data_IF_959924494697
#
_entry.id   IF_959924494697
#
_cell.length_a   1.000
_cell.length_b   1.000
_cell.length_c   1.000
_cell.angle_alpha   90.00
_cell.angle_beta   90.00
_cell.angle_gamma   90.00
#
_symmetry.space_group_name_H-M   'P 1'
#
loop_
_entity.id
_entity.type
_entity.pdbx_description
1 polymer ?
#
# COMPACT_ATOMS: atom_id res chain seq x y z
N UNK A 1 -17.71 19.20 8.61
CA UNK A 1 -16.49 18.49 8.09
C UNK A 1 -15.59 18.41 9.25
N UNK A 2 -15.79 17.12 9.64
CA UNK A 2 -14.91 16.94 10.65
C UNK A 2 -13.11 16.60 10.29
N UNK A 3 -12.49 17.55 11.57
CA UNK A 3 -11.13 17.49 11.34
C UNK A 3 -10.38 15.85 11.42
N UNK A 4 -9.95 15.24 10.13
CA UNK A 4 -9.42 14.14 10.13
C UNK A 4 -7.85 14.45 10.58
N UNK A 5 -7.47 13.66 11.79
CA UNK A 5 -6.32 12.89 11.77
C UNK A 5 -5.35 12.74 11.04
N UNK A 6 -4.73 13.83 10.44
CA UNK A 6 -3.32 13.05 9.61
C UNK A 6 -2.23 12.29 10.71
N UNK A 7 -2.40 11.13 9.91
CA UNK A 7 -1.54 9.79 10.67
C UNK A 7 -0.07 10.04 9.79
N UNK A 8 1.24 10.34 9.99
CA UNK A 8 2.14 10.67 9.68
C UNK A 8 3.27 9.37 9.28
N UNK A 9 3.89 9.20 7.97
CA UNK A 9 4.10 7.39 8.08
C UNK A 9 5.37 8.06 8.45
N UNK A 10 6.09 6.40 8.93
CA UNK A 10 7.26 6.61 9.39
C UNK A 10 8.02 5.57 8.93
N UNK A 11 9.34 5.51 8.27
CA UNK A 11 10.19 4.60 7.21
C UNK A 11 10.91 4.15 8.39
N UNK A 12 11.05 2.51 8.33
CA UNK A 12 12.17 1.89 9.46
C UNK A 12 13.61 1.88 9.20
N UNK A 13 14.57 2.22 9.82
CA UNK A 13 15.92 2.60 8.92
C UNK A 13 16.45 2.68 10.14
N UNK A 14 17.67 2.39 9.50
CA UNK A 14 18.98 2.38 11.15
C UNK A 14 19.91 3.54 10.28
N UNK A 15 20.53 4.27 11.12
CA UNK A 15 21.08 5.57 10.77
C UNK A 15 22.81 4.52 11.04
N UNK A 16 23.51 4.81 10.02
CA UNK A 16 24.61 4.28 10.24
C UNK A 16 25.73 5.10 10.32
N UNK A 17 26.61 5.45 11.05
CA UNK A 17 28.02 6.84 11.10
C UNK A 17 28.51 6.05 9.63
N UNK A 18 28.81 7.30 8.77
CA UNK A 18 29.46 7.39 7.41
C UNK A 18 31.45 7.32 8.23
N UNK A 19 31.88 6.28 6.99
CA UNK A 19 33.15 6.04 7.13
C UNK A 19 33.58 7.47 6.09
N UNK A 20 33.80 8.56 6.31
CA UNK A 20 34.40 9.85 5.02
C UNK A 20 34.86 10.62 5.64
N UNK A 21 36.40 10.32 5.97
CA UNK A 21 36.98 11.66 5.85
C UNK A 21 36.74 13.19 5.09
N UNK A 22 36.62 14.23 5.72
CA UNK A 22 35.73 15.00 4.38
C UNK A 22 36.17 16.47 5.30
N UNK A 23 36.63 17.67 5.35
CA UNK A 23 37.00 18.88 5.95
C UNK A 23 35.59 19.69 5.13
N UNK A 24 34.45 20.22 6.21
CA UNK A 24 33.36 20.98 6.08
C UNK A 24 33.69 22.57 6.18
N UNK A 25 33.53 23.16 4.75
CA UNK A 25 34.12 24.86 5.04
C UNK A 25 32.71 25.21 5.05
N UNK A 26 32.21 26.62 5.82
CA UNK A 26 30.63 27.07 6.21
C UNK A 26 30.68 28.42 5.18
N UNK A 27 29.74 28.29 4.86
CA UNK A 27 28.83 28.79 4.29
C UNK A 27 27.64 29.77 4.96
N UNK A 28 27.61 30.84 5.02
CA UNK A 28 26.45 31.45 5.62
C UNK A 28 25.43 32.10 4.61
N UNK A 29 24.24 32.43 5.67
CA UNK A 29 23.02 33.32 4.93
C UNK A 29 22.48 32.61 4.34
N UNK A 30 20.64 32.31 4.97
CA UNK A 30 19.94 33.98 5.31
C UNK A 30 18.56 33.28 5.90
N UNK A 31 17.96 34.72 6.48
CA UNK A 31 16.78 34.22 7.47
C UNK A 31 15.32 34.64 6.65
N UNK A 32 14.81 33.64 7.25
CA UNK A 32 13.20 33.83 6.85
C UNK A 32 12.44 33.88 8.26
N UNK A 33 12.23 34.92 8.32
CA UNK A 33 11.09 34.99 9.96
C UNK A 33 9.28 34.51 9.42
N UNK A 34 8.85 33.73 10.13
CA UNK A 34 7.46 34.39 10.43
C UNK A 34 7.01 32.80 11.83
N UNK A 35 6.28 33.90 12.46
CA UNK A 35 4.66 34.22 12.78
C UNK A 35 4.67 32.99 13.48
N UNK A 36 4.87 33.50 15.15
CA UNK A 36 4.18 32.15 16.26
C UNK A 36 2.47 31.65 16.37
N UNK A 37 2.59 31.19 17.24
CA UNK A 37 0.91 30.89 17.18
C UNK A 37 1.42 30.09 18.95
N UNK A 38 0.62 31.01 19.69
CA UNK A 38 0.33 30.83 21.48
C UNK A 38 -0.73 29.85 21.32
N UNK A 39 -0.66 28.19 21.82
CA UNK A 39 -1.45 27.39 22.21
C UNK A 39 -1.25 26.89 23.94
N UNK A 40 -1.76 27.46 24.46
CA UNK A 40 -1.51 26.27 26.02
C UNK A 40 -2.50 25.68 25.57
N UNK A 41 -2.09 24.09 25.65
CA UNK A 41 -2.97 22.63 25.85
C UNK A 41 -2.24 22.06 27.33
N UNK A 42 -3.54 22.04 28.23
CA UNK A 42 -3.31 21.01 29.63
C UNK A 42 -3.55 19.55 28.96
N UNK A 43 -2.79 18.83 30.28
CA UNK A 43 -3.12 17.07 29.70
C UNK A 43 -4.18 16.81 30.54
N UNK A 44 -4.55 15.69 29.94
CA UNK A 44 -5.77 15.15 30.01
C UNK A 44 -5.63 13.66 30.10
N UNK A 45 -5.36 13.15 31.72
CA UNK A 45 -5.43 11.59 31.86
C UNK A 45 -6.22 10.64 30.93
N UNK A 46 -4.79 9.69 30.75
CA UNK A 46 -5.57 8.64 30.11
C UNK A 46 -6.26 7.10 31.11
N UNK A 47 -7.10 7.07 31.06
CA UNK A 47 -7.47 5.90 31.90
C UNK A 47 -8.83 5.31 31.01
N UNK A 48 -8.79 4.29 31.00
CA UNK A 48 -9.84 2.92 30.32
C UNK A 48 -9.09 2.64 28.98
N UNK A 49 -9.01 1.00 28.45
CA UNK A 49 -8.75 0.74 27.54
C UNK A 49 -9.82 -0.01 26.63
N UNK A 50 -9.88 0.86 25.16
CA UNK A 50 -10.36 -0.09 24.33
C UNK A 50 -9.91 -0.75 23.13
N UNK A 51 -10.64 -1.96 23.79
CA UNK A 51 -10.54 -2.75 22.89
C UNK A 51 -10.94 -2.93 21.25
N UNK A 52 -9.77 -2.15 20.30
CA UNK A 52 -10.28 -2.20 19.18
C UNK A 52 -10.33 -3.78 18.52
N UNK A 53 -11.52 -4.28 18.71
CA UNK A 53 -11.57 -5.35 17.52
C UNK A 53 -11.41 -5.02 16.43
N UNK A 54 -10.27 -5.58 15.57
CA UNK A 54 -9.94 -5.28 14.01
C UNK A 54 -10.61 -6.65 13.56
N UNK A 55 -11.77 -6.40 12.76
CA UNK A 55 -12.13 -7.49 12.17
C UNK A 55 -12.24 -7.54 10.83
N UNK A 56 -11.16 -8.24 10.44
CA UNK A 56 -10.14 -8.51 8.98
C UNK A 56 -11.54 -9.34 8.19
N UNK A 57 -12.29 -9.05 7.80
CA UNK A 57 -13.18 -9.55 6.70
C UNK A 57 -11.96 -9.87 5.51
N UNK A 58 -12.27 -11.38 5.74
CA UNK A 58 -11.19 -12.02 4.37
C UNK A 58 -12.11 -12.58 3.47
N UNK A 59 -12.53 -11.36 2.94
CA UNK A 59 -13.25 -11.69 1.54
C UNK A 59 -12.12 -12.66 0.67
N UNK A 60 -12.19 -13.78 0.32
CA UNK A 60 -11.30 -14.35 -0.01
C UNK A 60 -10.93 -13.70 -1.84
N UNK A 61 -10.91 -12.71 -2.25
CA UNK A 61 -10.33 -12.15 -3.46
C UNK A 61 -8.76 -11.47 -2.97
N UNK A 62 -7.36 -12.30 -3.47
CA UNK A 62 -6.42 -12.16 -3.79
C UNK A 62 -6.28 -11.12 -4.86
N UNK A 63 -6.28 -9.90 -4.46
CA UNK A 63 -5.38 -8.90 -4.84
C UNK A 63 -3.57 -9.77 -5.02
N UNK A 64 -3.35 -9.99 -5.84
CA UNK A 64 -2.05 -11.01 -5.98
C UNK A 64 -1.16 -9.74 -6.01
N UNK A 65 -0.68 -9.15 -4.64
CA UNK A 65 0.54 -8.15 -5.04
C UNK A 65 1.42 -9.09 -6.12
N UNK A 66 1.62 -8.01 -6.99
CA UNK A 66 3.09 -8.43 -8.21
C UNK A 66 3.88 -7.69 -7.23
N UNK A 67 4.52 -9.42 -6.39
CA UNK A 67 5.98 -9.09 -6.25
C UNK A 67 6.35 -9.46 -7.63
N UNK A 68 6.82 -8.02 -8.05
CA UNK A 68 7.64 -8.08 -9.33
C UNK A 68 8.88 -9.54 -9.18
N UNK A 69 8.69 -10.37 -9.62
CA UNK A 69 9.64 -11.51 -10.20
C UNK A 69 11.07 -10.94 -10.10
N UNK A 70 12.30 -11.18 -9.52
CA UNK A 70 13.02 -11.01 -9.41
C UNK A 70 13.90 -10.58 -10.76
N UNK A 71 14.46 -9.26 -11.40
CA UNK A 71 14.70 -9.58 -12.89
C UNK A 71 15.63 -10.77 -13.10
N UNK A 72 15.15 -11.32 -14.94
CA UNK A 72 15.89 -12.47 -14.83
C UNK A 72 17.65 -12.25 -15.01
N UNK A 73 18.17 -12.86 -14.37
CA UNK A 73 20.02 -12.88 -14.60
C UNK A 73 20.20 -11.88 -15.80
N UNK A 74 21.09 -11.39 -14.95
CA UNK A 74 21.27 -10.20 -16.65
C UNK A 74 22.31 -11.12 -17.18
N UNK A 75 22.12 -11.52 -18.84
CA UNK A 75 22.80 -11.91 -19.21
C UNK A 75 24.62 -11.29 -18.88
N UNK A 76 25.96 -12.56 -18.84
CA UNK A 76 26.73 -12.09 -18.27
C UNK A 76 27.72 -11.63 -19.61
N UNK A 77 28.29 -9.61 -19.05
CA UNK A 77 28.81 -9.24 -19.40
C UNK A 77 29.69 -9.62 -20.10
N UNK A 78 30.63 -10.47 -20.85
CA UNK A 78 32.21 -11.10 -20.81
C UNK A 78 33.20 -10.03 -20.56
N UNK A 79 32.98 -8.75 -21.33
CA UNK A 79 34.26 -7.74 -21.11
C UNK A 79 33.63 -6.95 -20.17
N UNK A 80 32.57 -6.83 -19.11
CA UNK A 80 32.39 -6.09 -18.33
C UNK A 80 31.85 -4.80 -18.77
N UNK A 81 31.08 -4.06 -17.86
CA UNK A 81 30.43 -2.92 -18.01
C UNK A 81 31.14 -2.12 -18.26
N UNK A 82 30.00 -0.90 -19.35
CA UNK A 82 30.95 0.01 -20.34
C UNK A 82 31.74 1.25 -19.69
N UNK A 83 31.13 0.99 -18.36
CA UNK A 83 31.56 2.15 -17.58
C UNK A 83 33.00 1.80 -16.60
N UNK A 84 32.99 0.23 -16.45
CA UNK A 84 34.33 -0.40 -15.90
C UNK A 84 34.68 -1.90 -16.98
N UNK A 85 35.25 -1.23 -18.03
CA UNK A 85 35.96 -2.45 -18.65
C UNK A 85 36.71 -3.20 -18.24
N UNK A 86 36.69 -4.66 -18.45
CA UNK A 86 37.99 -5.50 -17.96
C UNK A 86 39.38 -5.35 -19.03
N UNK A 87 39.90 -5.30 -17.96
CA UNK A 87 41.36 -5.70 -18.60
C UNK A 87 41.50 -6.62 -19.74
N UNK A 88 41.91 -6.33 -20.57
CA UNK A 88 42.36 -7.95 -21.78
C UNK A 88 43.52 -8.02 -21.08
N UNK A 89 43.70 -9.56 -21.94
CA UNK A 89 45.18 -9.81 -20.91
C UNK A 89 46.43 -9.45 -22.09
N UNK A 90 46.43 -8.76 -23.24
CA UNK A 90 47.23 -7.86 -23.51
C UNK A 90 47.62 -7.02 -22.54
N UNK A 91 46.85 -6.36 -22.12
CA UNK A 91 46.72 -4.99 -21.29
C UNK A 91 47.31 -5.24 -20.18
N UNK A 92 46.92 -6.38 -19.49
CA UNK A 92 47.16 -6.98 -18.25
C UNK A 92 49.04 -7.58 -17.91
N UNK A 93 49.55 -7.99 -19.50
CA UNK A 93 50.76 -8.59 -19.62
C UNK A 93 51.68 -7.13 -20.45
N UNK A 94 50.97 -6.07 -20.56
CA UNK A 94 51.97 -5.15 -21.13
C UNK A 94 52.14 -4.14 -19.67
N UNK A 95 50.80 -4.03 -18.41
CA UNK A 95 50.99 -3.09 -17.43
C UNK A 95 51.85 -3.70 -16.14
N UNK A 96 51.47 -4.84 -16.38
CA UNK A 96 52.37 -5.90 -15.55
C UNK A 96 53.40 -6.73 -15.73
N UNK A 97 54.68 -6.20 -16.72
CA UNK A 97 55.16 -6.90 -17.46
C UNK A 97 56.25 -7.65 -16.45
N UNK A 98 56.10 -7.82 -15.37
CA UNK A 98 57.50 -7.98 -14.25
C UNK A 98 57.07 -8.57 -12.74
N UNK A 99 55.85 -9.09 -12.51
CA UNK A 99 55.48 -9.29 -11.29
C UNK A 99 55.29 -11.04 -11.66
N UNK A 100 56.51 -11.21 -11.38
CA UNK A 100 56.92 -12.90 -11.52
C UNK A 100 56.52 -12.82 -9.88
N UNK A 101 54.99 -13.18 -9.77
CA UNK A 101 54.77 -13.11 -8.31
C UNK A 101 55.53 -14.88 -8.07
N UNK A 102 56.28 -15.00 -6.67
CA UNK A 102 56.87 -16.15 -6.23
C UNK A 102 56.40 -17.54 -7.03
N UNK A 103 56.50 -17.86 -7.88
CA UNK A 103 56.05 -19.04 -8.53
C UNK A 103 55.23 -19.75 -7.45
N UNK A 104 56.26 -20.38 -6.70
CA UNK A 104 56.30 -21.23 -5.49
C UNK A 104 54.85 -21.07 -4.46
N UNK A 105 54.43 -19.56 -4.51
CA UNK A 105 53.22 -19.28 -3.49
C UNK A 105 52.50 -18.92 -4.36
N UNK A 106 52.13 -18.76 -5.45
CA UNK A 106 51.00 -19.06 -6.69
C UNK A 106 50.45 -20.73 -6.55
N UNK A 107 51.15 -21.50 -7.11
CA UNK A 107 50.62 -23.03 -7.52
C UNK A 107 49.91 -23.38 -5.88
N UNK A 108 50.95 -23.23 -4.73
CA UNK A 108 50.34 -23.51 -3.15
C UNK A 108 48.70 -23.01 -2.94
N UNK A 109 48.25 -21.76 -3.71
CA UNK A 109 47.13 -21.27 -3.70
C UNK A 109 46.21 -22.10 -4.72
N UNK A 110 46.41 -21.74 -6.03
CA UNK A 110 45.93 -21.84 -7.12
C UNK A 110 45.52 -23.45 -7.65
N UNK A 111 46.44 -24.02 -7.19
CA UNK A 111 46.87 -25.81 -7.89
C UNK A 111 47.11 -25.62 -9.21
N UNK A 112 48.10 -26.75 -9.33
CA UNK A 112 49.05 -27.25 -10.43
C UNK A 112 48.24 -27.03 -12.18
N UNK A 113 46.93 -27.09 -12.01
CA UNK A 113 45.87 -25.97 -13.13
C UNK A 113 45.61 -24.98 -13.30
N UNK A 114 46.39 -23.71 -13.09
CA UNK A 114 45.81 -22.44 -12.79
C UNK A 114 46.40 -21.61 -13.82
N UNK A 115 45.62 -21.18 -14.72
CA UNK A 115 45.99 -20.05 -16.17
C UNK A 115 46.05 -18.84 -15.67
N UNK A 116 47.41 -18.62 -14.90
CA UNK A 116 47.59 -17.45 -14.80
C UNK A 116 47.39 -16.29 -15.61
N UNK A 117 47.37 -16.58 -17.18
CA UNK A 117 47.02 -15.83 -18.10
C UNK A 117 46.33 -15.32 -18.06
N UNK A 118 44.95 -16.42 -18.03
CA UNK A 118 43.44 -15.73 -18.14
C UNK A 118 42.69 -15.47 -16.66
N UNK A 119 43.58 -15.63 -15.26
CA UNK A 119 42.80 -15.32 -14.15
C UNK A 119 42.71 -13.95 -14.14
N UNK A 120 41.23 -13.30 -13.58
CA UNK A 120 40.86 -11.81 -13.94
C UNK A 120 40.89 -11.39 -14.90
N UNK A 121 40.94 -12.12 -16.35
CA UNK A 121 40.39 -11.80 -17.61
C UNK A 121 39.52 -11.73 -18.13
N UNK A 122 38.56 -10.61 -18.10
CA UNK A 122 37.23 -11.02 -18.77
C UNK A 122 36.27 -11.61 -17.38
N UNK A 123 34.90 -11.47 -16.93
CA UNK A 123 34.13 -11.65 -16.56
C UNK A 123 34.02 -12.59 -16.18
N UNK A 124 34.54 -14.06 -15.20
CA UNK A 124 34.16 -15.32 -15.29
C UNK A 124 34.38 -15.38 -13.56
N UNK A 125 34.12 -16.62 -13.28
CA UNK A 125 34.38 -17.38 -11.80
C UNK A 125 35.82 -17.71 -11.73
N UNK A 126 36.73 -17.06 -11.51
CA UNK A 126 38.23 -17.39 -11.20
C UNK A 126 38.90 -17.81 -10.26
N UNK A 127 37.94 -17.70 -9.65
CA UNK A 127 38.25 -18.30 -8.30
C UNK A 127 37.47 -20.19 -7.84
N UNK A 128 36.82 -20.03 -8.86
CA UNK A 128 36.29 -21.57 -8.66
C UNK A 128 37.01 -23.14 -8.52
N UNK A 129 37.71 -22.57 -9.46
CA UNK A 129 39.10 -24.03 -9.51
C UNK A 129 40.05 -23.98 -8.33
N UNK A 130 39.96 -22.96 -7.65
CA UNK A 130 41.50 -22.65 -6.92
C UNK A 130 40.80 -23.71 -5.36
N UNK A 131 42.34 -24.29 -5.04
CA UNK A 131 42.35 -25.25 -4.15
C UNK A 131 41.50 -24.58 -2.58
N UNK A 132 41.77 -23.38 -2.03
CA UNK A 132 40.40 -22.85 -1.03
C UNK A 132 39.28 -23.25 -1.50
N UNK A 133 38.90 -23.14 -2.77
CA UNK A 133 37.45 -23.39 -3.43
C UNK A 133 36.76 -25.23 -3.52
N UNK A 134 38.17 -25.43 -4.30
CA UNK A 134 37.57 -26.74 -4.61
C UNK A 134 37.42 -28.29 -3.75
N UNK A 135 38.09 -27.91 -2.53
CA UNK A 135 38.02 -28.88 -1.30
C UNK A 135 37.31 -28.51 -0.47
N UNK A 136 35.80 -27.78 -0.58
CA UNK A 136 34.58 -27.18 0.56
C UNK A 136 33.81 -28.63 0.73
N UNK A 137 34.24 -30.11 0.15
CA UNK A 137 33.39 -31.17 1.51
C UNK A 137 34.15 -31.24 2.51
N UNK A 138 35.32 -31.08 2.69
CA UNK A 138 36.24 -31.66 4.17
C UNK A 138 38.00 -30.87 3.68
N UNK A 139 38.27 -29.51 3.34
CA UNK A 139 39.43 -29.40 3.32
C UNK A 139 39.79 -28.18 3.95
N UNK A 140 40.95 -28.00 4.76
CA UNK A 140 41.63 -26.70 5.79
C UNK A 140 41.20 -25.41 4.93
N UNK A 141 39.91 -25.13 4.03
CA UNK A 141 39.26 -23.60 4.06
C UNK A 141 39.05 -22.78 5.10
N UNK A 142 39.12 -23.23 6.42
CA UNK A 142 38.63 -22.65 6.95
C UNK A 142 39.71 -21.51 7.67
N UNK A 143 40.58 -21.55 7.58
CA UNK A 143 42.07 -20.96 7.94
C UNK A 143 42.78 -19.83 7.76
N UNK A 144 42.29 -19.49 6.28
CA UNK A 144 43.35 -18.35 5.29
C UNK A 144 42.57 -17.75 4.19
N UNK A 145 41.22 -18.24 4.39
CA UNK A 145 40.31 -17.51 3.42
C UNK A 145 38.79 -17.28 4.61
N UNK A 146 38.21 -16.47 4.56
CA UNK A 146 36.98 -17.22 5.39
C UNK A 146 35.73 -17.61 4.32
N UNK A 147 35.82 -19.25 4.87
CA UNK A 147 34.84 -20.28 4.00
C UNK A 147 33.41 -19.36 4.29
N UNK A 148 32.89 -18.60 2.85
CA UNK A 148 31.30 -18.36 2.71
C UNK A 148 30.67 -19.29 3.25
N UNK A 149 29.76 -19.25 4.49
CA UNK A 149 28.54 -19.94 4.88
C UNK A 149 28.02 -21.07 3.89
N UNK A 150 27.86 -20.43 2.84
CA UNK A 150 26.96 -20.63 1.54
C UNK A 150 27.78 -20.75 0.54
N UNK A 151 28.36 -21.78 -0.32
CA UNK A 151 29.12 -22.04 -1.77
C UNK A 151 28.76 -21.44 -2.77
N UNK A 152 27.46 -21.14 -2.65
CA UNK A 152 26.51 -20.27 -3.77
C UNK A 152 26.27 -18.68 -4.35
N UNK A 153 27.04 -18.02 -2.65
CA UNK A 153 27.00 -16.69 -2.25
C UNK A 153 28.56 -16.68 -2.08
N UNK A 154 29.42 -17.34 -2.43
CA UNK A 154 30.97 -17.24 -2.13
C UNK A 154 31.67 -16.17 -3.33
N UNK A 155 32.89 -15.83 -2.97
CA UNK A 155 33.69 -15.38 -4.05
C UNK A 155 33.93 -16.78 -5.01
N UNK A 156 34.43 -17.90 -4.50
CA UNK A 156 34.46 -18.56 -5.82
C UNK A 156 33.59 -18.27 -6.97
N UNK A 157 31.75 -18.21 -7.17
CA UNK A 157 31.31 -18.96 -7.75
C UNK A 157 31.19 -17.18 -8.86
N UNK A 158 31.26 -16.35 -7.82
CA UNK A 158 30.95 -14.70 -8.52
C UNK A 158 32.05 -14.34 -10.00
N UNK A 159 31.58 -14.18 -10.62
CA UNK A 159 32.45 -13.37 -11.81
C UNK A 159 32.60 -11.78 -11.20
N UNK A 160 34.45 -11.75 -11.83
CA UNK A 160 35.42 -10.66 -11.68
C UNK A 160 36.00 -10.25 -12.58
N UNK A 161 36.63 -9.15 -13.01
CA UNK A 161 38.07 -9.26 -13.36
C UNK A 161 38.96 -8.47 -13.33
N UNK A 162 39.79 -7.64 -13.55
CA UNK A 162 40.79 -6.73 -13.17
C UNK A 162 40.52 -5.74 -14.11
N UNK A 163 40.54 -4.53 -13.39
CA UNK A 163 40.30 -3.37 -13.99
C UNK A 163 41.56 -2.11 -13.66
N UNK A 164 41.10 -1.06 -14.69
CA UNK A 164 41.84 -0.07 -14.88
C UNK A 164 41.43 1.09 -13.89
N UNK A 165 41.64 1.48 -12.19
CA UNK A 165 41.55 2.17 -11.16
C UNK A 165 40.86 3.58 -12.19
N UNK A 166 41.50 4.30 -12.77
CA UNK A 166 41.79 5.32 -13.51
C UNK A 166 40.69 5.46 -14.35
N UNK A 167 40.04 4.76 -14.87
CA UNK A 167 39.40 4.86 -15.98
C UNK A 167 37.64 4.14 -15.42
N UNK A 168 37.91 3.22 -14.80
CA UNK A 168 36.83 2.43 -13.73
C UNK A 168 36.02 3.49 -12.48
N UNK A 169 34.65 3.49 -13.56
CA UNK A 169 33.77 4.33 -12.08
C UNK A 169 32.90 3.77 -11.24
N UNK A 170 32.52 2.08 -11.72
CA UNK A 170 32.00 1.31 -10.46
C UNK A 170 32.79 0.74 -9.25
N UNK A 171 32.13 0.28 -8.27
CA UNK A 171 33.38 -0.02 -6.85
C UNK A 171 33.90 -1.14 -7.56
N UNK A 172 35.48 -0.91 -7.24
CA UNK A 172 36.58 -1.58 -7.15
C UNK A 172 37.41 -1.44 -6.16
N UNK A 173 38.73 -2.48 -6.40
CA UNK A 173 39.45 -2.30 -4.66
C UNK A 173 40.95 -3.46 -5.31
N UNK A 174 42.04 -3.00 -4.56
CA UNK A 174 43.36 -3.55 -4.66
C UNK A 174 43.09 -4.86 -4.62
N UNK A 175 44.00 -5.69 -5.26
CA UNK A 175 44.16 -6.77 -4.87
C UNK A 175 45.01 -7.05 -3.94
N UNK A 176 44.87 -8.14 -2.99
CA UNK A 176 45.76 -8.46 -1.90
C UNK A 176 46.80 -9.47 -2.27
N UNK A 177 46.25 -10.00 -3.45
CA UNK A 177 47.21 -11.23 -4.10
C UNK A 177 47.77 -11.19 -5.04
N UNK A 178 47.64 -9.90 -5.58
CA UNK A 178 48.37 -9.49 -6.88
C UNK A 178 48.60 -7.74 -6.71
N UNK A 179 50.04 -7.72 -6.50
CA UNK A 179 50.12 -6.42 -6.12
C UNK A 179 50.00 -5.49 -7.39
N UNK A 180 49.76 -4.15 -7.26
CA UNK A 180 49.25 -3.32 -7.87
C UNK A 180 48.32 -3.41 -8.78
N UNK A 181 47.65 -4.19 -9.13
CA UNK A 181 45.57 -4.80 -9.31
C UNK A 181 44.80 -4.13 -9.14
N UNK A 182 43.54 -3.69 -9.50
CA UNK A 182 42.74 -3.60 -9.40
C UNK A 182 41.77 -4.52 -9.68
N UNK A 183 40.41 -5.08 -8.61
CA UNK A 183 39.72 -6.29 -9.09
C UNK A 183 38.17 -5.51 -8.96
N UNK A 184 37.55 -5.58 -9.56
CA UNK A 184 35.77 -5.27 -10.00
C UNK A 184 34.91 -6.19 -9.51
N UNK A 185 34.16 -6.88 -8.86
CA UNK A 185 32.70 -7.58 -9.26
C UNK A 185 32.07 -6.68 -9.77
N UNK A 186 31.56 -5.45 -9.38
CA UNK A 186 30.73 -4.74 -9.96
C UNK A 186 30.88 -4.40 -11.62
N UNK A 187 32.00 -4.56 -12.27
CA UNK A 187 31.76 -4.83 -13.32
C UNK A 187 31.55 -5.79 -14.16
N UNK A 188 31.41 -7.00 -13.39
CA UNK A 188 30.94 -8.00 -13.65
C UNK A 188 28.98 -8.39 -13.63
N UNK A 189 28.80 -7.33 -13.10
CA UNK A 189 27.61 -7.23 -12.39
C UNK A 189 26.69 -8.13 -11.21
N UNK A 190 28.60 -7.94 -10.34
CA UNK A 190 28.15 -8.87 -9.07
C UNK A 190 28.54 -7.83 -7.87
N UNK A 191 28.44 -8.37 -6.77
CA UNK A 191 28.62 -7.63 -5.67
C UNK A 191 29.50 -8.10 -5.21
N UNK A 192 30.50 -7.17 -4.76
CA UNK A 192 32.14 -7.90 -4.01
C UNK A 192 31.95 -8.93 -2.51
N UNK A 193 32.07 -10.21 -2.64
CA UNK A 193 31.53 -11.17 -1.76
C UNK A 193 33.07 -11.38 -1.14
N UNK A 194 34.17 -11.19 -2.10
CA UNK A 194 35.33 -11.25 -1.65
C UNK A 194 35.89 -10.62 -0.29
N UNK A 195 35.73 -9.49 -0.37
CA UNK A 195 35.75 -8.48 1.18
C UNK A 195 34.38 -8.62 2.47
N UNK A 196 33.02 -9.09 1.95
CA UNK A 196 32.34 -9.40 2.43
C UNK A 196 32.55 -9.77 3.93
N UNK A 197 33.45 -11.05 3.74
CA UNK A 197 34.41 -11.83 4.98
C UNK A 197 35.47 -11.24 5.88
N UNK A 198 35.84 -10.11 4.92
CA UNK A 198 36.87 -9.77 5.55
C UNK A 198 35.68 -8.09 6.82
N UNK A 199 34.79 -7.58 5.87
CA UNK A 199 34.18 -6.97 6.81
C UNK A 199 33.52 -7.26 7.89
N UNK A 200 32.72 -8.67 7.54
CA UNK A 200 32.03 -9.15 8.69
C UNK A 200 33.33 -9.33 9.76
N UNK A 201 34.57 -9.51 9.42
CA UNK A 201 35.32 -10.19 10.51
C UNK A 201 36.20 -8.97 11.26
N UNK A 202 36.24 -7.90 10.36
CA UNK A 202 36.36 -6.58 11.07
C UNK A 202 34.98 -6.01 12.12
N UNK A 203 34.21 -6.86 11.91
CA UNK A 203 33.13 -6.03 12.73
C UNK A 203 33.43 -7.31 14.20
N UNK A 204 33.96 -8.23 14.09
CA UNK A 204 34.04 -9.00 15.40
C UNK A 204 34.65 -9.30 16.23
N UNK A 205 34.35 -9.33 17.44
CA UNK A 205 34.43 -8.84 18.96
C UNK A 205 34.64 -7.31 18.86
N UNK A 206 34.45 -6.46 17.75
CA UNK A 206 34.02 -5.27 18.16
C UNK A 206 32.63 -4.87 19.18
N UNK A 207 32.45 -3.92 20.10
CA UNK A 207 31.45 -3.15 20.62
C UNK A 207 31.34 -2.13 19.95
N UNK A 208 29.67 -2.34 19.17
CA UNK A 208 29.08 -0.76 19.12
C UNK A 208 27.99 -0.47 20.10
N UNK A 209 28.09 1.45 19.81
CA UNK A 209 27.51 1.96 20.49
C UNK A 209 26.29 2.25 20.19
N UNK A 210 24.95 1.51 20.85
CA UNK A 210 23.87 1.86 19.62
C UNK A 210 22.39 2.16 20.73
N UNK A 211 22.09 3.51 20.25
CA UNK A 211 21.10 4.05 20.85
C UNK A 211 19.57 3.48 20.38
N UNK A 212 19.02 3.29 20.98
CA UNK A 212 17.65 2.93 20.78
C UNK A 212 16.53 4.16 21.13
N UNK A 213 15.66 4.58 20.07
CA UNK A 213 14.39 5.07 19.99
C UNK A 213 13.56 4.48 19.99
N UNK A 214 12.66 5.06 20.77
CA UNK A 214 11.50 4.22 21.04
C UNK A 214 10.45 4.93 20.59
N UNK A 215 9.37 3.96 19.01
CA UNK A 215 8.62 4.28 18.15
C UNK A 215 6.91 4.05 19.04
N UNK A 216 6.49 5.53 19.29
CA UNK A 216 4.77 5.33 19.92
C UNK A 216 4.01 4.72 18.25
N UNK A 217 3.57 3.42 18.66
CA UNK A 217 2.03 2.84 18.09
C UNK A 217 2.55 2.63 16.64
N UNK A 218 3.20 1.24 16.67
CA UNK A 218 3.63 0.89 15.19
C UNK A 218 3.71 -0.72 15.35
N UNK A 219 4.01 -1.96 14.61
CA UNK A 219 4.52 -2.77 15.03
C UNK A 219 6.04 -3.25 14.19
N UNK A 220 6.81 -2.35 13.65
CA UNK A 220 8.23 -2.26 12.94
C UNK A 220 8.99 -1.33 13.49
N UNK A 221 8.77 -0.54 14.18
CA UNK A 221 9.70 0.12 15.01
C UNK A 221 10.26 -0.96 16.94
N UNK A 222 11.52 0.23 17.16
CA UNK A 222 11.90 -0.22 18.83
C UNK A 222 11.29 -0.31 19.50
N UNK A 223 10.73 -0.30 20.64
CA UNK A 223 9.84 -0.16 21.24
C UNK A 223 10.72 -0.42 23.09
N UNK A 224 10.02 0.45 23.79
CA UNK A 224 10.89 0.36 25.42
C UNK A 224 9.42 0.80 26.39
N UNK A 225 9.27 -0.30 27.49
CA UNK A 225 8.35 -0.94 28.17
C UNK A 225 7.39 0.33 28.24
N UNK A 226 8.81 1.28 28.56
CA UNK A 226 8.23 2.95 29.60
C UNK A 226 7.89 4.21 28.43
N UNK A 227 8.59 3.56 27.41
CA UNK A 227 8.00 4.52 26.14
C UNK A 227 8.97 5.60 26.03
N UNK A 228 10.42 5.49 27.05
CA UNK A 228 11.55 5.99 27.65
C UNK A 228 12.64 6.03 26.08
N UNK A 229 12.35 6.99 25.48
CA UNK A 229 13.60 7.07 24.40
C UNK A 229 15.34 6.94 24.97
N UNK A 230 16.00 5.96 24.71
CA UNK A 230 17.38 6.35 24.98
C UNK A 230 17.77 5.52 26.64
N UNK A 231 17.05 4.72 27.14
CA UNK A 231 16.48 4.04 27.86
C UNK A 231 18.35 2.93 27.72
N UNK A 232 18.89 2.85 28.94
CA UNK A 232 19.99 2.20 28.94
C UNK A 232 20.10 1.09 29.27
N UNK A 233 19.31 0.15 29.47
CA UNK A 233 18.85 -1.32 29.73
C UNK A 233 18.38 -1.94 28.29
N UNK A 234 18.61 -3.65 29.03
CA UNK A 234 18.19 -4.16 27.54
C UNK A 234 16.54 -4.48 27.91
N UNK A 235 15.65 -3.81 28.18
CA UNK A 235 14.04 -4.41 27.85
C UNK A 235 13.55 -3.40 26.85
N UNK A 236 14.66 -3.43 25.46
CA UNK A 236 14.16 -2.93 24.14
C UNK A 236 13.66 -4.07 23.81
N UNK A 237 12.06 -4.41 22.79
CA UNK A 237 11.70 -5.17 21.95
C UNK A 237 11.32 -4.13 20.42
N UNK A 238 10.83 -5.19 19.80
CA UNK A 238 10.19 -4.65 18.46
C UNK A 238 11.19 -5.39 17.14
N UNK A 239 10.08 -5.57 16.00
CA UNK A 239 11.35 -6.26 14.95
C UNK A 239 12.73 -5.51 14.82
N UNK A 240 12.52 -4.45 14.82
CA UNK A 240 13.96 -3.88 14.37
C UNK A 240 15.22 -4.22 15.19
N UNK A 241 14.60 -4.19 16.60
CA UNK A 241 15.68 -4.30 17.86
C UNK A 241 16.22 -5.70 17.58
N UNK A 242 15.51 -6.78 17.26
CA UNK A 242 15.04 -8.40 16.69
C UNK A 242 16.40 -8.13 15.86
N UNK A 243 16.31 -7.67 14.74
CA UNK A 243 16.64 -7.86 13.02
C UNK A 243 18.31 -7.17 14.05
N UNK A 244 18.62 -6.03 14.28
CA UNK A 244 20.01 -5.86 14.87
C UNK A 244 20.61 -6.79 16.41
N UNK A 245 19.78 -7.38 16.91
CA UNK A 245 20.40 -8.38 17.73
C UNK A 245 20.79 -9.46 17.13
N UNK A 246 19.70 -9.97 16.10
CA UNK A 246 20.15 -10.97 15.14
C UNK A 246 21.36 -10.82 14.40
N UNK A 247 21.72 -9.71 13.74
CA UNK A 247 22.59 -8.72 13.21
C UNK A 247 24.38 -8.76 13.68
N UNK A 248 24.55 -8.94 15.21
CA UNK A 248 24.96 -8.63 16.05
C UNK A 248 25.47 -10.32 16.54
N UNK A 249 24.86 -11.21 16.57
CA UNK A 249 24.86 -12.56 16.79
C UNK A 249 25.61 -13.12 15.47
N UNK A 250 24.79 -12.84 14.67
CA UNK A 250 25.81 -13.64 13.03
C UNK A 250 27.39 -12.91 12.67
N UNK A 251 27.11 -11.13 12.80
CA UNK A 251 28.18 -10.53 12.56
C UNK A 251 29.61 -10.82 13.92
N UNK A 252 28.85 -11.56 14.89
CA UNK A 252 29.90 -11.74 16.01
C UNK A 252 30.57 -10.12 16.97
N UNK A 253 29.56 -9.34 16.77
CA UNK A 253 29.90 -8.26 17.48
C UNK A 253 28.83 -7.99 18.77
N UNK A 254 29.45 -7.21 19.79
CA UNK A 254 28.93 -6.92 20.75
C UNK A 254 27.77 -5.50 20.90
N UNK A 255 26.60 -5.08 21.28
CA UNK A 255 26.49 -3.83 21.16
C UNK A 255 26.52 -3.26 22.84
N UNK A 256 26.77 -2.26 22.93
CA UNK A 256 26.55 -1.33 24.14
C UNK A 256 25.44 -0.83 24.33
N UNK A 257 23.92 -0.98 24.78
CA UNK A 257 23.31 0.02 24.89
C UNK A 257 23.17 1.35 25.44
N UNK A 258 23.22 2.42 24.32
CA UNK A 258 24.06 3.81 25.29
C UNK A 258 23.20 5.05 24.61
N UNK A 259 23.50 6.24 25.49
CA UNK A 259 22.46 7.19 25.49
C UNK A 259 23.50 8.62 24.57
N UNK A 260 22.71 9.00 23.74
CA UNK A 260 23.52 10.55 23.28
C UNK A 260 24.01 11.09 24.45
N UNK A 261 24.99 12.23 24.34
CA UNK A 261 25.20 12.96 25.46
C UNK A 261 24.48 14.17 25.76
N UNK A 262 24.09 14.45 26.76
CA UNK A 262 22.94 15.85 26.74
C UNK A 262 22.73 17.32 26.23
N UNK A 263 24.55 17.45 26.20
CA UNK A 263 24.92 18.43 25.72
C UNK A 263 24.69 18.63 24.45
N UNK A 264 24.94 17.77 23.54
CA UNK A 264 24.33 17.88 22.14
C UNK A 264 22.58 17.70 21.53
N UNK A 265 21.53 18.05 22.43
CA UNK A 265 20.44 18.21 22.09
C UNK A 265 19.90 19.64 21.82
N UNK A 266 20.57 20.64 22.83
CA UNK A 266 20.81 21.86 22.29
C UNK A 266 21.18 22.21 20.77
N UNK A 267 22.06 21.26 20.84
CA UNK A 267 22.81 21.46 18.98
C UNK A 267 21.98 21.11 18.04
N UNK A 268 21.68 19.78 18.65
CA UNK A 268 20.46 19.24 17.36
C UNK A 268 19.15 19.83 17.01
N UNK A 269 18.56 20.36 17.87
CA UNK A 269 17.58 21.20 18.21
C UNK A 269 17.62 22.67 17.78
N UNK A 270 18.79 23.34 17.27
CA UNK A 270 19.26 24.05 16.21
C UNK A 270 18.85 24.07 15.07
N UNK A 271 19.70 22.82 14.99
CA UNK A 271 19.65 22.25 13.60
C UNK A 271 18.41 21.65 12.80
N UNK A 272 18.33 20.61 13.30
CA UNK A 272 17.24 19.65 13.06
C UNK A 272 15.15 20.88 14.06
N UNK A 273 15.24 21.49 15.00
CA UNK A 273 14.31 21.33 15.56
C UNK A 273 13.85 20.43 16.74
N UNK A 274 13.09 20.39 17.45
CA UNK A 274 12.55 19.53 18.78
C UNK A 274 11.91 18.18 18.31
N UNK A 275 13.14 17.32 18.28
CA UNK A 275 12.75 15.79 18.33
C UNK A 275 14.02 14.89 18.69
N UNK A 276 13.44 13.97 19.38
CA UNK A 276 14.36 13.03 20.01
C UNK A 276 15.17 11.85 19.04
N UNK A 277 14.00 11.97 17.32
CA UNK A 277 14.94 11.13 16.69
C UNK A 277 16.07 11.82 15.69
N UNK A 278 15.85 13.41 15.63
CA UNK A 278 16.77 13.95 15.35
C UNK A 278 18.13 13.90 15.72
N UNK A 279 17.83 14.32 17.35
CA UNK A 279 19.08 13.81 18.50
C UNK A 279 20.20 12.69 17.85
N UNK A 280 19.13 11.52 18.00
CA UNK A 280 20.08 10.42 17.85
C UNK A 280 20.83 10.51 16.36
N UNK A 281 19.92 11.05 14.94
CA UNK A 281 20.44 11.11 14.07
C UNK A 281 21.56 11.80 13.94
N UNK A 282 21.70 13.20 14.48
CA UNK A 282 22.85 14.38 14.99
C UNK A 282 24.48 13.53 15.45
N UNK A 283 23.72 13.09 16.70
CA UNK A 283 24.87 11.41 17.43
C UNK A 283 25.53 11.29 16.81
N UNK A 284 24.71 10.15 16.29
CA UNK A 284 25.62 9.38 15.24
C UNK A 284 26.17 10.09 14.10
N UNK A 285 26.00 10.68 13.55
CA UNK A 285 26.81 11.91 12.73
C UNK A 285 28.16 12.59 13.20
N UNK A 286 28.36 12.68 14.16
CA UNK A 286 29.25 13.54 15.43
C UNK A 286 30.33 11.79 15.81
N UNK A 287 29.32 10.69 15.71
CA UNK A 287 30.32 9.35 15.98
C UNK A 287 30.38 9.23 17.61
N UNK A 288 29.39 9.75 18.29
CA UNK A 288 29.04 9.49 19.65
C UNK A 288 28.45 8.19 20.05
N UNK A 289 27.69 7.88 18.61
CA UNK A 289 26.99 6.35 18.63
C UNK A 289 27.19 5.86 17.32
N UNK A 290 27.14 4.71 17.20
CA UNK A 290 27.88 4.45 16.13
C UNK A 290 26.41 3.35 15.33
N UNK A 291 25.50 3.46 15.66
CA UNK A 291 24.25 3.45 15.30
C UNK A 291 22.98 3.55 16.15
N UNK A 292 22.01 4.04 15.33
CA UNK A 292 20.78 4.90 15.74
C UNK A 292 19.78 4.03 15.42
N UNK A 293 19.10 3.08 16.39
CA UNK A 293 18.07 1.96 16.33
C UNK A 293 16.04 2.56 16.56
N UNK A 294 15.74 2.86 15.22
CA UNK A 294 14.51 3.21 15.35
C UNK A 294 13.41 2.75 14.16
N UNK A 295 12.23 3.56 14.03
CA UNK A 295 11.45 3.82 12.83
C UNK A 295 12.06 5.13 12.69
N UNK A 296 12.66 5.59 11.43
CA UNK A 296 12.95 6.82 11.22
C UNK A 296 12.34 7.47 9.77
N UNK A 297 11.84 8.51 9.43
CA UNK A 297 11.63 8.74 7.96
C UNK A 297 12.63 9.39 7.50
N UNK A 298 13.39 8.93 6.10
CA UNK A 298 14.36 9.53 5.96
C UNK A 298 14.27 11.29 5.46
N UNK A 299 14.35 12.43 5.25
CA UNK A 299 14.35 13.27 4.99
C UNK A 299 15.41 13.71 4.58
N UNK A 300 15.83 14.94 3.19
CA UNK A 300 17.22 15.19 2.93
C UNK A 300 18.26 15.77 4.03
N UNK A 301 17.28 16.44 5.08
CA UNK A 301 18.24 17.22 6.20
C UNK A 301 19.07 15.82 6.52
N UNK A 302 18.47 14.79 7.40
CA UNK A 302 18.93 14.02 7.65
C UNK A 302 19.93 12.93 7.00
N UNK A 303 19.81 12.78 5.63
CA UNK A 303 20.31 11.91 4.96
C UNK A 303 21.27 12.76 4.32
N UNK A 304 21.64 14.44 4.51
CA UNK A 304 22.83 14.39 4.48
C UNK A 304 23.82 15.02 5.36
N UNK A 305 23.59 14.29 6.91
CA UNK A 305 24.53 14.18 7.99
C UNK A 305 25.35 13.01 8.03
N UNK A 306 24.49 12.19 8.03
CA UNK A 306 24.37 10.66 8.20
C UNK A 306 23.91 9.60 7.30
N UNK A 307 24.37 8.51 7.17
CA UNK A 307 24.08 7.03 6.41
C UNK A 307 22.55 6.61 7.17
N UNK A 308 21.88 5.71 6.43
CA UNK A 308 20.64 5.31 6.19
C UNK A 308 21.00 4.24 6.07
N UNK A 309 20.23 2.67 6.63
CA UNK A 309 20.32 1.53 5.91
C UNK A 309 18.51 1.40 6.16
N UNK A 310 18.00 1.37 4.90
CA UNK A 310 16.59 0.74 4.45
C UNK A 310 16.10 -0.47 4.52
N UNK A 311 15.74 -0.56 5.86
CA UNK A 311 14.79 -2.02 6.17
C UNK A 311 13.74 -2.45 5.38
N UNK A 312 12.86 -1.13 5.01
CA UNK A 312 11.33 -1.17 4.52
C UNK A 312 11.05 0.21 3.95
N UNK A 313 10.04 0.29 3.27
CA UNK A 313 9.21 1.32 2.25
C UNK A 313 7.92 1.49 2.42
N UNK A 314 7.63 2.13 3.29
CA UNK A 314 6.30 2.22 3.98
C UNK A 314 5.62 3.13 3.19
N UNK A 315 4.37 3.44 2.31
CA UNK A 315 3.49 4.33 1.88
C UNK A 315 2.95 5.13 2.80
N UNK A 316 2.76 6.22 2.15
CA UNK A 316 1.63 6.89 2.79
C UNK A 316 0.41 6.55 2.57
N UNK A 317 -0.72 6.11 3.96
CA UNK A 317 -1.98 5.94 3.85
C UNK A 317 -2.74 7.32 4.11
N UNK A 318 -3.93 7.46 4.10
CA UNK A 318 -4.66 7.94 4.77
C UNK A 318 -5.97 6.80 5.41
N UNK A 319 -5.85 6.91 6.66
CA UNK A 319 -7.16 5.70 7.45
C UNK A 319 -8.12 6.52 7.55
N UNK A 320 -9.13 6.92 7.06
CA UNK A 320 -10.18 6.89 7.43
C UNK A 320 -11.18 5.89 8.35
N UNK A 321 -11.40 6.51 9.02
CA UNK A 321 -12.37 5.56 10.34
C UNK A 321 -13.63 5.76 9.19
N UNK A 322 -13.84 4.31 8.78
CA UNK A 322 -15.53 4.24 8.34
C UNK A 322 -16.19 4.08 9.33
N UNK A 323 -17.41 5.04 9.24
CA UNK A 323 -18.38 4.78 9.89
C UNK A 323 -18.77 3.53 9.93
N UNK A 324 -19.09 2.72 10.83
CA UNK A 324 -19.03 1.08 10.54
C UNK A 324 -20.59 1.68 10.97
N UNK A 325 -21.49 0.84 9.95
CA UNK A 325 -23.04 0.79 9.99
C UNK A 325 -23.47 -0.11 11.28
N UNK A 326 -23.27 0.70 12.10
CA UNK A 326 -23.68 0.15 13.53
C UNK A 326 -25.01 0.70 14.24
N UNK A 327 -25.74 1.61 13.45
CA UNK A 327 -27.47 1.79 13.70
C UNK A 327 -28.06 2.17 12.50
N UNK A 328 -29.26 1.47 11.98
CA UNK A 328 -29.96 2.15 10.92
C UNK A 328 -30.53 2.88 11.35
N UNK A 329 -29.32 4.67 11.30
CA UNK A 329 -30.06 6.19 11.31
C UNK A 329 -31.51 5.47 10.19
N UNK A 330 -32.01 6.61 10.85
CA UNK A 330 -33.40 7.02 10.02
C UNK A 330 -33.41 7.52 8.83
N UNK A 331 -32.09 8.04 8.96
CA UNK A 331 -31.15 8.95 7.56
C UNK A 331 -31.43 7.63 6.45
N UNK A 332 -30.53 6.50 6.91
CA UNK A 332 -30.14 5.62 6.18
C UNK A 332 -31.34 5.05 5.44
N UNK A 333 -32.27 4.45 6.38
CA UNK A 333 -33.49 3.92 6.05
C UNK A 333 -34.09 4.60 5.20
N UNK A 334 -34.46 6.28 5.23
CA UNK A 334 -34.91 7.37 4.62
C UNK A 334 -34.16 7.73 3.31
N UNK A 335 -32.67 7.09 3.54
CA UNK A 335 -31.78 7.23 1.88
C UNK A 335 -32.54 6.27 0.79
N UNK A 336 -32.32 5.02 1.85
CA UNK A 336 -32.92 3.52 1.24
C UNK A 336 -34.00 3.56 0.37
N UNK A 337 -35.31 3.99 1.00
CA UNK A 337 -36.43 4.39 0.56
C UNK A 337 -36.60 5.24 -0.64
N UNK A 338 -36.19 6.36 -0.21
CA UNK A 338 -36.11 7.54 -1.58
C UNK A 338 -35.70 7.30 -2.51
N UNK A 339 -34.28 6.09 -2.17
CA UNK A 339 -33.88 5.58 -3.66
C UNK A 339 -35.01 4.69 -4.91
N UNK A 340 -36.00 4.77 -4.05
CA UNK A 340 -37.01 3.56 -4.99
C UNK A 340 -37.76 5.16 -6.17
N UNK A 341 -37.87 6.31 -5.27
CA UNK A 341 -38.50 6.95 -6.19
C UNK A 341 -37.56 7.57 -7.21
N UNK A 342 -36.22 7.62 -7.10
CA UNK A 342 -34.75 8.35 -7.63
C UNK A 342 -35.18 8.09 -8.95
N UNK A 343 -35.85 6.72 -9.95
CA UNK A 343 -35.69 7.10 -11.00
C UNK A 343 -36.74 7.83 -11.88
N UNK A 344 -37.46 8.35 -11.66
CA UNK A 344 -38.11 9.59 -12.13
C UNK A 344 -38.19 10.84 -11.36
N UNK A 345 -38.21 12.05 -11.72
CA UNK A 345 -37.83 13.45 -11.27
C UNK A 345 -39.23 13.86 -10.44
N UNK A 346 -39.29 14.13 -9.61
CA UNK A 346 -41.00 15.00 -8.94
C UNK A 346 -41.50 15.27 -9.82
N UNK A 347 -41.02 15.75 -11.02
CA UNK A 347 -41.98 16.20 -11.99
C UNK A 347 -42.37 15.10 -13.08
N UNK A 348 -42.02 14.26 -13.46
CA UNK A 348 -42.39 13.50 -13.94
C UNK A 348 -43.33 12.21 -13.03
N UNK A 349 -43.56 11.89 -11.63
CA UNK A 349 -44.26 11.51 -10.73
C UNK A 349 -45.66 12.35 -10.41
N UNK A 350 -45.51 13.67 -10.36
CA UNK A 350 -46.26 14.47 -10.68
C UNK A 350 -47.34 14.58 -11.66
N UNK A 351 -46.84 14.74 -13.00
CA UNK A 351 -47.15 14.13 -14.49
C UNK A 351 -47.67 12.32 -14.63
N UNK A 352 -47.28 11.99 -13.93
CA UNK A 352 -47.79 10.47 -14.15
C UNK A 352 -49.12 10.23 -13.28
N UNK A 353 -49.12 10.77 -11.87
CA UNK A 353 -50.07 10.44 -10.84
C UNK A 353 -51.24 11.71 -11.08
N UNK A 354 -51.12 12.99 -11.50
CA UNK A 354 -52.10 13.60 -11.32
C UNK A 354 -52.55 14.31 -12.74
N UNK A 355 -51.63 13.76 -13.63
CA UNK A 355 -52.60 14.00 -14.68
C UNK A 355 -52.51 13.09 -16.20
N UNK A 356 -51.68 12.12 -16.22
CA UNK A 356 -51.70 11.11 -17.55
C UNK A 356 -52.80 9.84 -16.63
N UNK A 357 -52.52 9.38 -15.62
CA UNK A 357 -53.87 8.50 -15.11
C UNK A 357 -55.10 8.84 -14.84
N UNK A 358 -55.32 10.41 -14.30
CA UNK A 358 -56.55 10.72 -14.43
C UNK A 358 -57.12 11.17 -15.65
N UNK A 359 -56.36 11.62 -16.53
CA UNK A 359 -56.73 12.07 -18.10
C UNK A 359 -57.44 10.47 -18.40
N UNK A 360 -56.00 10.02 -18.51
CA UNK A 360 -56.67 8.72 -19.60
C UNK A 360 -58.24 7.61 -19.03
N UNK A 361 -58.25 7.79 -17.63
CA UNK A 361 -59.23 7.84 -16.63
C UNK A 361 -60.67 8.38 -17.50
N UNK A 362 -60.59 9.55 -17.12
CA UNK A 362 -61.96 10.47 -17.62
C UNK A 362 -61.97 10.08 -19.02
N UNK A 363 -61.13 10.13 -20.19
CA UNK A 363 -61.23 9.47 -21.13
C UNK A 363 -61.95 8.37 -21.45
N UNK A 364 -61.53 7.30 -20.60
CA UNK A 364 -62.43 6.29 -20.05
C UNK A 364 -64.16 6.32 -19.90
N UNK A 365 -64.29 6.67 -18.72
CA UNK A 365 -65.48 7.31 -18.55
C UNK A 365 -66.16 7.96 -19.99
N UNK A 366 -65.77 9.16 -20.52
CA UNK A 366 -65.97 9.46 -21.67
C UNK A 366 -66.59 8.78 -22.55
N UNK A 367 -65.62 7.26 -23.04
CA UNK A 367 -66.18 6.52 -24.06
C UNK A 367 -67.01 5.32 -23.57
N UNK A 368 -67.42 4.84 -22.45
CA UNK A 368 -68.24 3.90 -21.41
C UNK A 368 -69.43 4.33 -20.90
N UNK A 369 -69.51 5.84 -21.20
CA UNK A 369 -70.37 6.38 -20.52
C UNK A 369 -71.88 6.43 -20.89
N UNK A 370 -72.96 5.27 -20.03
CA UNK A 370 -73.96 4.87 -20.71
C UNK A 370 -73.93 3.84 -21.89
N UNK A 371 -72.56 3.43 -22.11
CA UNK A 371 -72.79 1.88 -22.87
C UNK A 371 -73.79 0.92 -22.00
N UNK A 372 -74.49 0.42 -22.97
CA UNK A 372 -74.97 -0.83 -22.49
C UNK A 372 -74.27 -2.13 -21.97
N UNK A 373 -74.36 -2.48 -20.73
CA UNK A 373 -73.13 -3.40 -20.31
C UNK A 373 -71.97 -3.21 -19.93
N UNK A 374 -71.62 -1.34 -20.40
CA UNK A 374 -70.13 -1.45 -19.91
C UNK A 374 -69.98 -0.96 -18.68
N UNK A 375 -69.28 -0.49 -17.97
CA UNK A 375 -67.84 -0.57 -16.89
C UNK A 375 -69.12 1.29 -16.04
N UNK A 376 -69.46 1.93 -16.86
CA UNK A 376 -69.92 3.17 -16.27
C UNK A 376 -71.53 3.02 -16.59
N UNK A 377 -72.30 2.38 -15.77
CA UNK A 377 -73.92 2.22 -16.23
C UNK A 377 -74.64 3.66 -16.03
N UNK A 378 -75.10 4.44 -16.48
CA UNK A 378 -76.36 5.51 -15.86
C UNK A 378 -76.89 4.86 -15.00
N UNK A 379 -77.75 4.02 -14.94
CA UNK A 379 -78.52 3.33 -13.81
C UNK A 379 -77.60 2.27 -13.57
N UNK A 380 -77.86 1.86 -12.09
CA UNK A 380 -77.87 0.50 -11.37
C UNK A 380 -78.70 -0.70 -11.20
N UNK A 381 -79.52 -1.43 -11.25
CA UNK A 381 -80.10 -2.35 -10.62
C UNK A 381 -80.18 -2.62 -9.44
N UNK A 382 -80.52 -1.89 -8.38
CA UNK A 382 -80.72 -1.78 -6.93
C UNK A 382 -81.76 -2.85 -6.33
N UNK A 383 -81.32 -4.24 -6.05
CA UNK A 383 -82.28 -5.47 -5.72
C UNK A 383 -82.69 -4.54 -4.43
N UNK A 384 -84.36 -4.61 -3.96
CA UNK A 384 -84.57 -4.11 -2.32
C UNK A 384 -85.04 -5.15 -2.11
N UNK A 385 -83.87 -6.01 -0.83
CA UNK A 385 -84.11 -6.91 -0.31
C UNK A 385 -84.60 -6.22 1.18
N UNK A 386 -85.87 -6.99 1.22
CA UNK A 386 -86.67 -6.70 2.59
C UNK A 386 -85.61 -7.72 3.80
N UNK A 387 -85.69 -6.59 4.69
CA UNK A 387 -84.69 -6.96 5.60
C UNK A 387 -85.17 -7.79 6.55
N UNK A 388 -87.00 -8.11 6.88
CA UNK A 388 -87.25 -9.26 7.49
C UNK A 388 -87.66 -11.12 6.94
N UNK A 389 -87.73 -10.79 5.58
CA UNK A 389 -87.93 -11.68 4.76
C UNK A 389 -86.84 -12.23 4.33
N UNK A 390 -86.37 -11.64 3.89
CA UNK A 390 -84.48 -11.74 2.47
C UNK A 390 -84.73 -11.78 1.41
N UNK A 391 -86.30 -12.05 0.98
CA UNK A 391 -86.75 -11.76 -0.41
C UNK A 391 -86.40 -10.85 -0.89
N UNK A 392 -86.04 -10.80 -2.00
CA UNK A 392 -85.11 -9.69 -3.50
C UNK A 392 -86.80 -9.26 -3.94
N UNK A 393 -87.67 -8.20 -3.14
CA UNK A 393 -89.28 -7.63 -3.86
C UNK A 393 -89.25 -7.15 -4.91
N UNK A 394 -87.86 -5.89 -5.56
CA UNK A 394 -88.38 -5.33 -6.44
C UNK A 394 -86.70 -5.07 -7.02
N UNK A 395 -86.17 -5.25 -8.16
CA UNK A 395 -85.02 -4.61 -9.07
C UNK A 395 -85.45 -3.08 -9.44
N UNK A 396 -85.42 -2.05 -8.66
CA UNK A 396 -85.77 -0.62 -9.05
C UNK A 396 -83.75 0.07 -9.70
N UNK A 397 -84.27 0.78 -11.02
CA UNK A 397 -82.93 1.20 -11.61
C UNK A 397 -82.76 2.56 -10.94
N UNK A 398 -81.94 2.54 -10.31
CA UNK A 398 -81.20 3.88 -9.32
C UNK A 398 -80.36 4.43 -10.38
N UNK A 399 -80.44 5.99 -10.58
CA UNK A 399 -79.74 6.44 -11.55
C UNK A 399 -78.39 7.21 -10.50
N UNK A 400 -77.11 6.67 -11.43
CA UNK A 400 -75.95 6.53 -10.08
C UNK A 400 -75.27 8.62 -10.80
N UNK A 401 -74.94 9.15 -9.83
CA UNK A 401 -74.79 10.58 -9.79
C UNK A 401 -73.27 10.37 -10.99
N UNK A 402 -72.93 11.21 -11.61
CA UNK A 402 -71.41 11.81 -12.29
C UNK A 402 -70.28 11.51 -11.59
N UNK A 403 -70.79 12.63 -10.96
CA UNK A 403 -69.29 12.40 -9.66
C UNK A 403 -69.06 10.72 -9.52
N UNK A 404 -69.75 10.04 -9.28
CA UNK A 404 -68.88 8.63 -8.61
C UNK A 404 -68.62 7.75 -9.84
N UNK A 405 -68.91 7.99 -11.19
CA UNK A 405 -68.13 7.31 -12.26
C UNK A 405 -66.87 8.09 -12.38
N UNK A 406 -66.83 9.38 -12.31
CA UNK A 406 -65.49 10.01 -12.55
C UNK A 406 -64.33 9.58 -11.31
N UNK A 407 -64.93 9.75 -9.97
CA UNK A 407 -63.83 8.72 -8.83
C UNK A 407 -63.89 7.40 -9.36
N UNK A 408 -64.58 6.67 -9.71
CA UNK A 408 -64.53 5.59 -9.81
C UNK A 408 -63.65 5.43 -10.86
N UNK A 409 -63.89 6.06 -12.48
CA UNK A 409 -62.77 5.49 -13.46
C UNK A 409 -61.69 6.62 -13.18
N UNK A 410 -60.70 7.42 -11.79
CA UNK A 410 -59.93 7.67 -12.13
C UNK A 410 -59.06 6.86 -11.07
N UNK A 411 -59.72 6.06 -9.64
CA UNK A 411 -59.80 5.32 -9.65
C UNK A 411 -59.32 4.21 -9.71
N UNK A 412 -60.13 3.19 -10.56
CA UNK A 412 -59.56 2.31 -11.56
C UNK A 412 -58.20 2.58 -12.54
N UNK A 413 -58.00 3.77 -12.92
CA UNK A 413 -56.71 3.62 -13.97
C UNK A 413 -55.15 3.88 -12.80
N UNK A 414 -55.82 4.49 -11.26
CA UNK A 414 -54.90 4.41 -10.59
C UNK A 414 -54.45 2.75 -10.05
N UNK A 415 -55.29 2.29 -9.68
CA UNK A 415 -55.57 0.72 -9.35
C UNK A 415 -55.18 -0.26 -10.32
N UNK A 416 -54.72 0.32 -12.12
CA UNK A 416 -54.61 -0.51 -12.69
C UNK A 416 -52.87 -0.59 -13.34
N UNK A 417 -52.39 1.01 -12.50
CA UNK A 417 -51.18 0.95 -12.86
C UNK A 417 -50.31 0.12 -11.47
N UNK A 418 -51.09 -0.15 -10.57
CA UNK A 418 -50.20 -1.12 -9.81
C UNK A 418 -50.63 -2.28 -9.40
N UNK A 419 -51.84 -2.71 -9.94
CA UNK A 419 -51.96 -4.35 -10.44
C UNK A 419 -51.79 -4.91 -11.55
N UNK A 420 -50.99 -4.31 -12.00
CA UNK A 420 -50.60 -4.17 -13.37
C UNK A 420 -51.83 -5.23 -14.27
N UNK A 421 -52.94 -5.09 -14.09
CA UNK A 421 -54.44 -5.37 -14.69
C UNK A 421 -55.60 -4.56 -14.37
N UNK A 422 -56.15 -4.46 -15.78
CA UNK A 422 -57.37 -3.66 -15.93
C UNK A 422 -58.53 -4.73 -16.29
N UNK A 423 -58.88 -5.14 -15.21
CA UNK A 423 -60.46 -5.81 -15.14
C UNK A 423 -61.31 -5.20 -14.62
N UNK A 424 -61.78 -4.32 -16.00
CA UNK A 424 -62.88 -3.40 -15.78
C UNK A 424 -63.27 -3.94 -17.69
N UNK A 425 -64.92 -4.20 -17.50
CA UNK A 425 -65.63 -5.05 -18.92
C UNK A 425 -66.13 -3.86 -19.61
N UNK A 426 -64.73 -3.54 -20.77
CA UNK A 426 -65.28 -2.48 -21.93
C UNK A 426 -65.81 -2.70 -23.07
N UNK A 427 -67.05 -2.39 -23.70
CA UNK A 427 -68.32 -2.63 -24.58
C UNK A 427 -67.98 -2.10 -25.80
N UNK A 428 -67.87 -0.55 -25.51
CA UNK A 428 -67.50 0.13 -26.83
C UNK A 428 -66.33 0.53 -27.44
N UNK A 429 -66.27 0.66 -28.74
CA UNK A 429 -65.05 0.65 -29.40
C UNK A 429 -64.09 1.62 -29.12
N UNK A 430 -64.41 2.82 -28.99
CA UNK A 430 -63.70 3.86 -28.05
C UNK A 430 -62.72 2.92 -26.72
N UNK A 431 -63.37 2.62 -25.55
CA UNK A 431 -62.80 2.16 -24.48
C UNK A 431 -62.00 0.91 -24.95
N UNK A 432 -61.96 0.40 -25.77
CA UNK A 432 -61.44 -0.79 -26.53
C UNK A 432 -60.09 -0.23 -26.54
N UNK A 433 -59.85 1.13 -27.31
CA UNK A 433 -58.69 1.53 -27.91
C UNK A 433 -58.55 2.46 -27.07
N UNK A 434 -58.90 2.83 -25.60
CA UNK A 434 -58.42 3.60 -24.64
C UNK A 434 -57.82 2.55 -23.59
N UNK A 435 -58.29 1.55 -23.54
CA UNK A 435 -57.48 0.70 -22.69
C UNK A 435 -55.87 0.05 -23.06
N UNK A 436 -55.99 -0.21 -24.63
CA UNK A 436 -54.67 -0.46 -24.71
C UNK A 436 -53.81 0.77 -24.96
N UNK A 437 -54.27 1.88 -24.96
CA UNK A 437 -53.33 3.33 -24.66
C UNK A 437 -52.95 3.23 -23.29
N UNK A 438 -53.89 3.36 -22.34
CA UNK A 438 -53.49 2.66 -20.65
C UNK A 438 -52.19 1.87 -20.94
N UNK A 439 -52.55 0.55 -21.35
CA UNK A 439 -51.69 -0.43 -20.86
C UNK A 439 -50.27 -0.50 -21.71
N UNK A 440 -50.34 0.41 -23.26
CA UNK A 440 -49.10 0.98 -23.30
C UNK A 440 -48.20 1.55 -22.39
N UNK A 441 -49.32 2.72 -22.19
CA UNK A 441 -48.66 3.72 -21.30
C UNK A 441 -47.51 3.03 -19.77
N UNK A 442 -48.60 1.92 -19.81
CA UNK A 442 -48.20 1.41 -18.13
C UNK A 442 -47.25 0.85 -18.36
N UNK A 443 -46.87 -0.14 -19.38
CA UNK A 443 -46.13 -0.76 -19.65
C UNK A 443 -44.79 0.32 -20.20
N UNK A 444 -44.72 1.34 -20.85
CA UNK A 444 -43.81 2.35 -21.31
C UNK A 444 -43.48 2.52 -20.22
N UNK A 445 -43.91 2.85 -18.84
CA UNK A 445 -43.53 4.11 -17.80
C UNK A 445 -42.63 2.84 -16.43
N UNK A 446 -43.84 1.74 -17.01
CA UNK A 446 -42.41 0.65 -16.35
C UNK A 446 -41.13 -0.18 -16.71
N UNK A 447 -41.22 -0.24 -17.76
CA UNK A 447 -39.81 -0.38 -18.76
C UNK A 447 -38.61 0.86 -18.94
N UNK A 448 -39.32 2.02 -18.97
CA UNK A 448 -38.31 2.94 -18.23
C UNK A 448 -37.91 3.26 -16.67
N UNK A 449 -38.81 3.19 -15.96
CA UNK A 449 -38.37 2.87 -14.16
C UNK A 449 -37.60 1.88 -13.81
N UNK A 450 -37.88 0.77 -14.52
CA UNK A 450 -37.31 -0.60 -14.35
C UNK A 450 -35.82 -0.41 -15.03
N UNK A 451 -35.18 0.42 -16.11
CA UNK A 451 -34.09 0.62 -16.46
C UNK A 451 -33.18 2.00 -15.78
N UNK A 452 -34.08 2.53 -15.41
CA UNK A 452 -33.31 3.61 -14.45
C UNK A 452 -33.04 2.71 -13.45
N UNK A 453 -34.18 2.21 -12.61
CA UNK A 453 -33.55 1.64 -10.98
C UNK A 453 -32.22 0.88 -11.23
N UNK A 454 -32.72 -0.38 -12.22
CA UNK A 454 -31.21 -1.24 -12.54
C UNK A 454 -29.61 -0.12 -12.96
N UNK A 455 -29.89 1.42 -13.36
CA UNK A 455 -28.67 2.30 -13.27
C UNK A 455 -28.68 2.71 -11.82
N UNK A 456 -28.90 2.62 -10.85
CA UNK A 456 -28.64 3.46 -9.61
C UNK A 456 -28.75 2.80 -8.63
N UNK A 457 -29.42 1.42 -8.52
CA UNK A 457 -28.77 0.33 -7.97
C UNK A 457 -27.01 -0.40 -8.78
#
# INVERSE_FOLDING_TARGET
>A
MPAGRIVTATISLLAIRGGGGGVVETANDRKFTDIGANGRGRPLHADEGVEVGVHVGLDGRSLGALSAAPPPPQSPKPYGDEFCKCLSAAELASRFPSDPLKLDSIESYFGPNANLTAYGVGCRPHDMHLKPCSSASNGPCVNTVPSPLDCDFSHCQRSFCYVDPAKCSLMHKPSVIFGGRYFSYAACGFMDSFTYTKRLSSLRGKTFNVAFNSNTGGWTGAYHPTGQHFAVDQRWGGPIVNFVRQAALEGGFSMNVTSPPDFLRKESEKYFGKSSFDYCVYAAALGYVDLCVASYTVSDKRASVTSFFETSSDSVYLVVFKEEGGRVTWESFRTSFLTIFQPFTLGSWLMIVFFSLPVLGLLMLFHEYKAPGGCYPATVPVALQNARTGLVIECTAKKVPAWRHIFKSVYTSFLAFFQESYDVRVVSIGGKVNIIAISSFILLVLAVYTANLAAIL
#
